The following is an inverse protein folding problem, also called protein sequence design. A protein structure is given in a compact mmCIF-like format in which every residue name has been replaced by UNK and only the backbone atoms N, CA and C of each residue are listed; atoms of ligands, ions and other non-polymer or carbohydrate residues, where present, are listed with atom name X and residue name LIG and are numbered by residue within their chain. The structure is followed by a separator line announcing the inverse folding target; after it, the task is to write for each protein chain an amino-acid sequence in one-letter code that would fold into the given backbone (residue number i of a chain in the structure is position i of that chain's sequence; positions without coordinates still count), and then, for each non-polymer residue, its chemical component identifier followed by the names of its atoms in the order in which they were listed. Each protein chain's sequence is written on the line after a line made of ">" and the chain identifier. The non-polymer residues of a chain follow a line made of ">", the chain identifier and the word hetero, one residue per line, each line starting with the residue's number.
data_IF_626939382464
#
_entry.id   IF_626939382464
#
_cell.length_a   1.000
_cell.length_b   1.000
_cell.length_c   1.000
_cell.angle_alpha   90.00
_cell.angle_beta   90.00
_cell.angle_gamma   90.00
#
_symmetry.space_group_name_H-M   'P 1'
#
loop_
_entity.id
_entity.type
_entity.pdbx_description
1 polymer ?
#
# COMPACT_ATOMS: atom_id res chain seq x y z
N UNK A 1 74.43 -36.00 2.84
CA UNK A 1 74.08 -35.33 1.64
C UNK A 1 72.54 -35.70 1.82
N UNK A 2 71.65 -34.37 2.48
CA UNK A 2 70.48 -34.61 1.87
C UNK A 2 69.85 -33.29 2.06
N UNK A 3 69.06 -32.58 0.85
CA UNK A 3 69.11 -31.39 1.21
C UNK A 3 67.64 -31.01 1.41
N UNK A 4 67.18 -29.56 1.77
CA UNK A 4 66.01 -29.02 2.01
C UNK A 4 65.23 -28.40 1.09
N UNK A 5 63.85 -28.96 1.17
CA UNK A 5 62.88 -28.66 0.42
C UNK A 5 61.91 -27.32 1.19
N UNK A 6 62.02 -26.07 0.63
CA UNK A 6 61.29 -25.30 1.39
C UNK A 6 59.57 -26.02 0.20
N UNK A 7 58.80 -25.56 0.94
CA UNK A 7 57.20 -25.68 -0.21
C UNK A 7 56.24 -24.32 -0.32
N UNK A 8 56.57 -23.62 -0.78
CA UNK A 8 55.59 -22.63 -0.86
C UNK A 8 54.18 -22.66 -0.88
N UNK A 9 52.66 -22.57 0.44
CA UNK A 9 52.01 -22.87 0.04
C UNK A 9 51.24 -21.59 -0.43
N UNK A 10 50.79 -21.75 -2.13
CA UNK A 10 49.78 -20.37 -2.41
C UNK A 10 48.73 -20.43 -2.10
N UNK A 11 48.21 -18.75 -1.68
CA UNK A 11 46.67 -18.43 -0.72
C UNK A 11 45.58 -18.37 -2.38
N UNK A 12 44.89 -19.20 -2.62
CA UNK A 12 43.89 -19.13 -3.67
C UNK A 12 42.92 -17.94 -3.23
N UNK A 13 42.77 -17.05 -4.24
CA UNK A 13 41.94 -15.80 -3.72
C UNK A 13 40.70 -16.58 -5.01
N UNK A 14 39.54 -17.11 -4.80
CA UNK A 14 38.93 -17.21 -5.36
C UNK A 14 38.02 -15.95 -6.00
N UNK A 15 38.57 -15.36 -7.24
CA UNK A 15 37.19 -14.00 -7.92
C UNK A 15 35.95 -15.03 -8.24
N UNK A 16 34.81 -14.72 -7.31
CA UNK A 16 33.68 -15.16 -7.60
C UNK A 16 33.29 -13.35 -8.63
N UNK A 17 33.27 -13.78 -10.21
CA UNK A 17 32.35 -12.67 -11.03
C UNK A 17 31.46 -14.27 -11.40
N UNK A 18 30.14 -13.50 -11.11
CA UNK A 18 29.17 -14.12 -11.74
C UNK A 18 28.36 -12.86 -12.36
N UNK A 19 27.80 -13.47 -13.68
CA UNK A 19 26.70 -12.56 -14.84
C UNK A 19 25.22 -11.98 -13.58
N UNK A 20 25.22 -10.64 -13.13
CA UNK A 20 23.97 -10.50 -12.84
C UNK A 20 23.14 -10.36 -14.24
N UNK A 21 22.59 -11.58 -14.60
CA UNK A 21 20.98 -11.63 -15.48
C UNK A 21 19.92 -10.78 -14.49
N UNK A 22 18.82 -10.66 -15.23
CA UNK A 22 18.03 -9.65 -14.36
C UNK A 22 17.25 -10.74 -13.79
N UNK A 23 17.53 -11.40 -12.54
CA UNK A 23 17.16 -12.03 -11.43
C UNK A 23 17.61 -12.09 -10.06
N UNK A 24 18.02 -11.33 -9.51
CA UNK A 24 18.71 -10.54 -8.25
C UNK A 24 17.91 -11.98 -7.59
N UNK A 25 18.81 -12.98 -6.82
CA UNK A 25 18.88 -14.20 -5.40
C UNK A 25 17.40 -13.31 -4.58
N UNK A 26 16.27 -14.60 -4.54
CA UNK A 26 15.26 -13.57 -3.49
C UNK A 26 16.32 -13.24 -2.21
N UNK A 27 16.01 -12.49 -1.85
CA UNK A 27 16.40 -12.17 -0.58
C UNK A 27 15.73 -12.81 0.50
N UNK A 28 16.46 -13.55 1.32
CA UNK A 28 15.54 -14.59 2.43
C UNK A 28 14.71 -13.59 3.29
N UNK A 29 13.07 -14.19 2.68
CA UNK A 29 12.23 -13.90 4.04
C UNK A 29 10.86 -13.84 3.25
N UNK A 30 9.72 -13.54 4.04
CA UNK A 30 8.34 -12.91 2.78
C UNK A 30 7.56 -12.08 3.76
N UNK A 31 7.27 -10.88 2.72
CA UNK A 31 6.11 -10.03 3.32
C UNK A 31 4.43 -9.89 2.96
N UNK A 32 4.02 -9.95 3.76
CA UNK A 32 2.39 -9.44 3.37
C UNK A 32 2.09 -8.63 2.57
N UNK A 33 1.13 -8.81 1.19
CA UNK A 33 1.14 -8.21 0.28
C UNK A 33 -0.94 -8.00 0.54
N UNK A 34 -1.01 -6.58 0.74
CA UNK A 34 -2.73 -6.24 0.71
C UNK A 34 -2.71 -5.61 -0.59
N UNK A 35 -4.21 -6.39 -1.05
CA UNK A 35 -4.97 -5.22 -2.20
C UNK A 35 -5.94 -5.04 -1.57
N UNK A 36 -6.23 -3.65 -2.08
CA UNK A 36 -7.70 -2.74 -2.02
C UNK A 36 -8.20 -2.37 -3.18
N UNK A 37 -8.90 -2.75 -3.34
CA UNK A 37 -10.32 -2.56 -4.46
C UNK A 37 -10.71 -1.53 -4.12
N UNK A 38 -9.76 -0.32 -4.86
CA UNK A 38 -10.41 0.77 -4.82
C UNK A 38 -11.22 1.52 -5.87
N UNK A 39 -11.38 0.53 -6.70
CA UNK A 39 -12.09 0.75 -8.25
C UNK A 39 -13.84 0.77 -7.89
N UNK A 40 -14.36 1.49 -8.99
CA UNK A 40 -15.80 1.69 -8.83
C UNK A 40 -16.08 1.18 -10.71
N UNK A 41 -15.52 1.43 -11.37
CA UNK A 41 -15.76 0.90 -12.56
C UNK A 41 -15.80 -0.41 -13.23
N UNK A 42 -15.71 -1.35 -12.16
CA UNK A 42 -15.74 -2.42 -12.28
C UNK A 42 -16.49 -3.28 -10.62
N UNK A 43 -17.73 -4.18 -11.14
CA UNK A 43 -18.44 -4.99 -10.16
C UNK A 43 -17.71 -6.10 -9.08
N UNK A 44 -16.28 -6.60 -9.82
CA UNK A 44 -15.10 -7.53 -9.52
C UNK A 44 -14.21 -6.96 -9.92
N UNK A 45 -12.76 -7.86 -9.37
CA UNK A 45 -11.35 -7.74 -9.79
C UNK A 45 -10.81 -9.18 -10.01
N UNK A 46 -10.10 -9.64 -10.91
CA UNK A 46 -9.16 -10.36 -10.16
C UNK A 46 -7.79 -9.75 -10.13
N UNK A 47 -6.92 -10.10 -9.44
CA UNK A 47 -5.03 -9.74 -8.72
C UNK A 47 -4.59 -10.93 -9.46
N UNK A 48 -3.62 -10.76 -10.39
CA UNK A 48 -2.12 -11.96 -9.96
C UNK A 48 -1.41 -11.53 -9.90
N UNK A 49 -0.56 -11.99 -8.81
CA UNK A 49 0.48 -11.63 -8.61
C UNK A 49 1.73 -12.91 -8.63
N UNK A 50 2.61 -13.13 -9.70
CA UNK A 50 3.46 -14.00 -9.81
C UNK A 50 3.01 -15.29 -11.07
N UNK A 51 1.80 -15.17 -10.81
CA UNK A 51 0.74 -16.49 -11.21
C UNK A 51 -0.56 -16.76 -10.60
N UNK A 52 -0.06 -15.93 -9.03
CA UNK A 52 -1.35 -16.09 -8.27
C UNK A 52 -2.80 -15.49 -8.01
N UNK A 53 -3.48 -16.09 -8.89
CA UNK A 53 -4.67 -15.25 -9.06
C UNK A 53 -5.81 -15.29 -7.67
N UNK A 54 -6.18 -13.78 -7.73
CA UNK A 54 -7.47 -14.16 -6.39
C UNK A 54 -8.20 -13.37 -7.35
N UNK A 55 -9.57 -14.00 -7.40
CA UNK A 55 -10.75 -13.69 -8.31
C UNK A 55 -11.83 -12.82 -7.12
N UNK A 56 -12.44 -12.37 -7.92
CA UNK A 56 -13.66 -11.83 -7.22
C UNK A 56 -14.07 -10.69 -6.32
N UNK A 57 -12.77 -9.90 -6.26
CA UNK A 57 -12.70 -8.63 -5.10
C UNK A 57 -13.65 -7.60 -5.64
N UNK A 58 -14.90 -7.55 -5.03
CA UNK A 58 -15.38 -6.66 -5.11
C UNK A 58 -15.25 -4.62 -4.40
N UNK A 59 -15.45 -3.79 -5.34
CA UNK A 59 -15.42 -2.51 -4.43
C UNK A 59 -15.65 -2.34 -2.96
N UNK A 60 -14.27 -1.60 -2.36
CA UNK A 60 -14.27 -1.81 -0.67
C UNK A 60 -13.41 -2.91 -0.34
N UNK A 61 -13.34 -3.72 -0.94
CA UNK A 61 -12.50 -5.19 -0.64
C UNK A 61 -11.21 -5.27 -0.23
N UNK A 62 -10.71 -5.56 0.84
CA UNK A 62 -9.29 -5.46 1.04
C UNK A 62 -9.05 -7.17 0.99
N UNK A 63 -8.05 -8.22 0.18
CA UNK A 63 -7.41 -9.09 0.40
C UNK A 63 -6.31 -9.10 0.53
N UNK A 64 -5.45 -10.30 1.19
CA UNK A 64 -4.20 -10.27 2.01
C UNK A 64 -3.77 -11.39 1.19
N UNK A 65 -2.40 -11.64 0.65
CA UNK A 65 -1.48 -12.00 0.01
C UNK A 65 -0.36 -12.79 1.31
N UNK A 66 -0.10 -13.89 1.19
CA UNK A 66 0.81 -13.99 2.52
C UNK A 66 1.75 -15.01 2.40
N UNK A 67 3.22 -14.46 2.74
CA UNK A 67 4.08 -15.33 2.28
C UNK A 67 4.89 -15.34 0.90
N UNK A 68 5.12 -13.75 0.08
CA UNK A 68 5.22 -13.61 -1.27
C UNK A 68 6.45 -13.19 -0.73
N UNK A 69 7.64 -13.65 -1.80
CA UNK A 69 8.93 -13.65 -1.10
C UNK A 69 9.54 -12.03 -0.77
N UNK A 70 10.69 -11.71 -0.82
CA UNK A 70 11.24 -10.40 -0.80
C UNK A 70 12.11 -10.49 -2.27
N UNK A 71 12.11 -9.06 -2.98
CA UNK A 71 12.63 -8.86 -4.11
C UNK A 71 11.57 -8.13 -5.24
N UNK A 72 12.05 -9.05 -6.41
CA UNK A 72 11.02 -8.21 -7.57
C UNK A 72 9.74 -8.96 -7.69
N UNK A 73 8.77 -8.54 -8.38
CA UNK A 73 7.14 -9.33 -8.28
C UNK A 73 6.75 -7.97 -9.30
N UNK A 74 5.44 -8.75 -10.30
CA UNK A 74 4.57 -7.66 -11.02
C UNK A 74 3.16 -8.49 -10.72
N UNK A 75 2.73 -7.52 -9.92
CA UNK A 75 1.22 -7.80 -9.79
C UNK A 75 -0.03 -6.88 -11.18
N UNK A 76 -0.49 -7.77 -11.21
CA UNK A 76 -1.45 -7.68 -12.36
C UNK A 76 -3.23 -7.04 -11.72
N UNK A 77 -4.04 -6.19 -12.41
CA UNK A 77 -4.76 -5.62 -12.45
C UNK A 77 -5.81 -6.31 -13.08
N UNK A 78 -6.57 -7.89 -13.06
CA UNK A 78 -7.38 -8.12 -14.31
C UNK A 78 -8.67 -8.13 -14.45
N UNK A 79 -9.52 -6.92 -14.88
CA UNK A 79 -11.14 -6.35 -14.94
C UNK A 79 -11.81 -7.78 -15.41
N UNK A 80 -12.79 -7.84 -15.31
CA UNK A 80 -13.85 -8.78 -15.98
C UNK A 80 -14.14 -8.79 -17.67
N UNK A 81 -13.65 -9.82 -18.24
CA UNK A 81 -14.10 -9.85 -19.50
C UNK A 81 -12.87 -9.35 -20.17
N UNK A 82 -11.54 -9.67 -19.64
CA UNK A 82 -10.37 -9.08 -20.12
C UNK A 82 -9.34 -10.22 -20.43
N UNK A 83 -10.20 -11.44 -20.17
CA UNK A 83 -9.42 -12.65 -21.34
C UNK A 83 -7.63 -12.86 -20.72
N UNK A 84 -7.63 -12.66 -19.27
CA UNK A 84 -6.66 -12.43 -18.19
C UNK A 84 -5.62 -11.78 -18.86
N UNK A 85 -5.99 -10.30 -19.91
CA UNK A 85 -5.28 -9.36 -19.98
C UNK A 85 -5.77 -8.29 -18.90
N UNK A 86 -4.22 -7.18 -18.40
CA UNK A 86 -5.02 -6.37 -17.44
C UNK A 86 -3.49 -5.79 -17.29
N UNK A 87 -3.66 -4.76 -15.98
CA UNK A 87 -2.46 -3.37 -15.89
C UNK A 87 -1.60 -4.14 -15.40
N UNK A 88 -0.11 -4.30 -15.33
CA UNK A 88 0.51 -4.88 -14.93
C UNK A 88 1.56 -3.55 -14.35
N UNK A 89 2.19 -4.12 -13.49
CA UNK A 89 3.13 -2.99 -12.43
C UNK A 89 4.33 -3.89 -11.80
N UNK A 90 5.12 -3.83 -11.69
CA UNK A 90 6.95 -4.35 -11.39
C UNK A 90 6.69 -3.56 -9.83
N UNK A 91 6.92 -4.09 -8.56
CA UNK A 91 7.56 -3.70 -7.91
C UNK A 91 8.68 -4.58 -6.64
N UNK A 92 8.91 -3.68 -6.53
CA UNK A 92 9.99 -4.49 -5.20
C UNK A 92 9.27 -4.52 -3.46
N UNK A 93 9.00 -6.13 -3.09
CA UNK A 93 8.95 -6.29 -1.69
C UNK A 93 10.39 -6.40 -0.95
N UNK A 94 10.16 -4.99 -0.11
CA UNK A 94 11.30 -4.27 1.39
C UNK A 94 11.48 -5.52 1.88
N UNK A 95 12.00 -5.21 2.93
CA UNK A 95 12.29 -6.09 3.73
C UNK A 95 11.39 -5.77 5.24
N UNK A 96 10.16 -4.90 5.07
CA UNK A 96 9.30 -4.58 5.94
C UNK A 96 8.08 -5.62 5.95
N UNK A 97 7.70 -5.52 7.23
CA UNK A 97 6.87 -6.85 6.98
C UNK A 97 4.98 -6.82 6.34
N UNK A 98 5.11 -5.17 5.40
CA UNK A 98 3.36 -5.50 5.00
C UNK A 98 3.94 -4.19 3.80
N UNK A 99 2.55 -4.48 2.61
CA UNK A 99 2.93 -3.96 1.99
C UNK A 99 1.55 -3.58 1.25
N UNK A 100 0.83 -2.31 0.35
CA UNK A 100 -0.77 -2.05 0.17
C UNK A 100 -0.16 -1.53 -1.21
N UNK A 101 -1.10 -2.37 -1.92
CA UNK A 101 -1.63 -2.14 -3.20
C UNK A 101 -3.13 -1.68 -3.01
N UNK A 102 -3.14 -0.81 -4.16
CA UNK A 102 -4.77 0.40 -4.23
C UNK A 102 -5.15 0.00 -5.67
N UNK A 103 -6.03 -0.58 -6.09
CA UNK A 103 -6.27 -0.94 -7.31
C UNK A 103 -7.25 0.19 -7.75
N UNK A 104 -7.44 1.27 -8.23
CA UNK A 104 -7.85 2.74 -8.36
C UNK A 104 -8.58 2.96 -9.51
N UNK A 105 -9.43 3.22 -10.42
CA UNK A 105 -9.88 4.18 -11.68
C UNK A 105 -8.89 5.06 -11.84
N UNK A 106 -8.29 4.79 -13.38
CA UNK A 106 -7.74 5.92 -13.81
C UNK A 106 -7.95 5.89 -15.14
N UNK A 107 -8.90 7.27 -15.70
CA UNK A 107 -9.48 6.97 -17.10
C UNK A 107 -9.86 6.11 -17.19
N UNK A 108 -9.84 4.90 -18.74
CA UNK A 108 -10.41 4.05 -18.70
C UNK A 108 -9.54 2.66 -18.21
N UNK A 109 -8.58 2.97 -17.27
CA UNK A 109 -7.94 1.70 -16.55
C UNK A 109 -8.24 1.39 -15.28
N UNK A 110 -7.79 0.53 -14.46
CA UNK A 110 -7.01 -0.06 -13.30
C UNK A 110 -6.42 0.10 -13.10
N UNK A 111 -5.54 1.03 -12.63
CA UNK A 111 -4.28 0.90 -11.91
C UNK A 111 -3.77 0.68 -10.65
N UNK A 112 -2.30 -0.16 -10.35
CA UNK A 112 -1.87 -0.20 -9.32
C UNK A 112 -1.37 1.01 -8.40
N UNK A 113 -1.83 1.31 -7.36
CA UNK A 113 -0.87 2.38 -6.75
C UNK A 113 -0.02 1.51 -5.36
N UNK A 114 1.04 1.61 -5.44
CA UNK A 114 1.87 0.32 -4.52
C UNK A 114 2.81 1.79 -3.44
N UNK A 115 2.03 1.44 -2.36
CA UNK A 115 2.52 1.83 -1.00
C UNK A 115 3.36 0.50 -0.23
N UNK A 116 4.44 0.82 -0.63
CA UNK A 116 5.26 0.11 0.29
C UNK A 116 5.29 0.76 2.13
N UNK A 117 5.54 -0.31 2.42
CA UNK A 117 5.74 0.46 4.12
C UNK A 117 7.26 0.84 4.30
N UNK A 118 7.77 1.88 4.52
CA UNK A 118 8.56 2.63 4.75
C UNK A 118 9.55 2.58 6.00
N UNK A 119 8.98 1.70 6.60
CA UNK A 119 9.65 1.26 8.21
C UNK A 119 9.64 2.26 9.27
N UNK A 120 8.37 2.64 9.28
CA UNK A 120 7.52 4.15 10.00
C UNK A 120 7.19 3.98 11.86
N UNK A 121 8.19 3.69 12.12
CA UNK A 121 8.12 3.22 13.46
C UNK A 121 7.50 4.05 14.18
N UNK A 122 5.81 3.35 14.84
CA UNK A 122 5.37 3.22 15.74
C UNK A 122 5.48 3.78 17.11
N UNK A 123 5.74 4.96 18.19
CA UNK A 123 6.17 5.43 18.86
C UNK A 123 5.59 4.49 20.05
N UNK A 124 5.79 4.02 21.49
CA UNK A 124 5.21 3.49 22.61
C UNK A 124 4.17 4.52 22.90
N UNK A 125 2.64 4.48 23.06
CA UNK A 125 1.92 4.66 23.43
C UNK A 125 1.08 5.79 22.13
N UNK A 126 1.91 5.20 21.39
CA UNK A 126 1.19 6.14 19.68
C UNK A 126 0.63 5.64 18.66
N UNK A 127 -0.04 5.57 17.89
CA UNK A 127 -0.59 5.45 16.65
C UNK A 127 -0.68 6.27 15.61
N UNK A 128 -0.93 5.49 14.27
CA UNK A 128 -0.17 6.27 12.97
C UNK A 128 -1.65 5.74 11.87
N UNK A 129 -1.66 7.19 11.66
CA UNK A 129 -2.75 7.10 10.17
C UNK A 129 -2.28 7.84 8.80
N UNK A 130 -2.36 7.46 7.87
CA UNK A 130 -2.00 8.40 6.52
C UNK A 130 -3.36 7.79 5.94
N UNK A 131 -3.11 8.85 4.84
CA UNK A 131 -4.18 9.00 3.76
C UNK A 131 -3.98 9.35 2.03
N UNK A 132 -4.89 8.26 1.36
CA UNK A 132 -4.47 8.16 -0.33
C UNK A 132 -5.86 8.68 -0.81
N UNK A 133 -5.72 9.29 -1.86
CA UNK A 133 -6.77 9.84 -2.34
C UNK A 133 -7.36 8.61 -3.89
N UNK A 134 -7.52 7.62 -3.65
CA UNK A 134 -8.22 6.96 -5.02
C UNK A 134 -9.41 7.41 -5.61
N UNK A 135 -10.60 7.82 -5.00
CA UNK A 135 -11.70 8.75 -6.00
C UNK A 135 -11.39 9.33 -6.87
N UNK A 136 -11.55 8.72 -8.17
CA UNK A 136 -11.21 9.38 -9.55
C UNK A 136 -11.86 10.20 -10.46
N UNK A 137 -13.24 10.25 -9.62
CA UNK A 137 -14.59 10.86 -10.15
C UNK A 137 -14.51 12.15 -9.37
N UNK A 138 -14.10 12.58 -8.22
CA UNK A 138 -13.34 13.15 -7.43
C UNK A 138 -12.79 14.02 -8.03
N UNK A 139 -13.10 15.98 -7.90
CA UNK A 139 -11.46 16.55 -8.03
C UNK A 139 -10.92 16.88 -7.07
N UNK A 140 -9.93 17.62 -6.90
CA UNK A 140 -9.08 17.70 -5.48
C UNK A 140 -10.19 17.43 -4.03
N UNK A 141 -9.98 17.11 -3.58
CA UNK A 141 -10.91 17.30 -1.70
C UNK A 141 -9.74 17.77 -0.72
N UNK A 142 -10.53 18.14 0.19
CA UNK A 142 -9.83 18.02 1.80
C UNK A 142 -9.70 16.75 2.79
N UNK A 143 -8.76 16.51 3.36
CA UNK A 143 -8.89 15.51 4.21
C UNK A 143 -9.18 16.00 5.63
N UNK A 144 -10.50 16.01 6.73
CA UNK A 144 -10.27 16.36 8.45
C UNK A 144 -10.32 14.74 8.91
N UNK A 145 -9.71 15.14 10.12
CA UNK A 145 -10.25 14.14 11.11
C UNK A 145 -10.33 14.34 12.54
N UNK A 146 -10.62 14.05 13.28
CA UNK A 146 -10.97 13.71 14.65
C UNK A 146 -10.28 12.37 15.33
N UNK A 147 -9.53 12.74 16.47
CA UNK A 147 -8.59 11.50 16.71
C UNK A 147 -8.51 11.72 18.81
N UNK A 148 -7.71 10.48 18.79
CA UNK A 148 -8.33 10.12 20.21
C UNK A 148 -7.41 11.54 21.17
N UNK A 149 -6.55 12.21 20.68
CA UNK A 149 -5.92 13.59 21.92
C UNK A 149 -6.51 14.83 21.03
N UNK A 150 -7.27 14.64 20.39
CA UNK A 150 -7.96 16.12 19.32
C UNK A 150 -9.40 15.23 18.83
N UNK A 151 -10.56 15.74 19.94
CA UNK A 151 -11.78 15.08 19.22
C UNK A 151 -12.33 15.67 18.83
N UNK A 152 -11.76 17.06 17.84
CA UNK A 152 -12.59 18.30 17.38
C UNK A 152 -12.03 18.09 15.30
N UNK A 153 -12.74 17.92 14.76
CA UNK A 153 -12.50 18.09 13.42
C UNK A 153 -10.76 18.78 12.99
N UNK A 154 -10.41 18.65 12.55
CA UNK A 154 -8.85 19.03 11.42
C UNK A 154 -8.55 18.86 10.53
N UNK A 155 -8.67 19.85 9.39
CA UNK A 155 -8.13 19.86 8.19
C UNK A 155 -6.65 19.47 8.25
N UNK A 156 -6.02 18.10 7.50
CA UNK A 156 -4.60 17.95 7.86
C UNK A 156 -4.04 17.47 6.46
N UNK A 157 -5.00 17.48 4.90
CA UNK A 157 -4.60 17.72 3.94
C UNK A 157 -5.74 18.19 2.88
N UNK A 158 -4.91 19.27 2.14
CA UNK A 158 -5.60 20.61 1.76
C UNK A 158 -4.52 20.93 0.54
N UNK A 159 -5.05 21.44 -0.99
CA UNK A 159 -5.61 20.26 -1.68
C UNK A 159 -5.05 19.32 -1.53
N UNK A 160 -5.72 18.00 -1.29
CA UNK A 160 -4.99 16.44 -1.69
C UNK A 160 -5.88 16.20 -2.82
N UNK A 161 -4.85 16.25 -4.22
CA UNK A 161 -4.91 15.96 -5.29
C UNK A 161 -5.49 14.50 -5.34
N UNK A 162 -5.83 13.84 -6.55
CA UNK A 162 -6.30 12.62 -7.00
C UNK A 162 -4.37 11.87 -7.15
N UNK A 163 -4.36 10.42 -6.63
CA UNK A 163 -3.17 9.99 -6.36
C UNK A 163 -2.61 10.25 -5.50
N UNK A 164 -2.70 11.73 -4.56
CA UNK A 164 -1.52 11.92 -3.60
C UNK A 164 -1.71 10.56 -2.26
N UNK A 165 -0.93 10.87 -1.51
CA UNK A 165 -0.34 10.05 -0.47
C UNK A 165 -0.18 10.91 0.77
N UNK A 166 -0.58 10.88 1.78
CA UNK A 166 0.08 11.29 2.65
C UNK A 166 1.11 10.89 3.50
N UNK A 167 1.80 12.02 3.90
CA UNK A 167 2.73 11.30 5.38
C UNK A 167 1.76 10.82 6.54
N UNK A 168 2.51 9.74 7.31
CA UNK A 168 1.91 9.13 8.88
C UNK A 168 1.83 10.53 9.51
N UNK A 169 0.37 10.52 9.95
CA UNK A 169 0.53 11.70 11.10
C UNK A 169 -0.07 10.89 12.34
N UNK A 170 0.27 11.23 13.17
CA UNK A 170 0.81 10.62 14.67
C UNK A 170 -0.65 11.07 15.80
N UNK A 171 -1.11 10.42 16.48
CA UNK A 171 -2.02 10.35 17.38
C UNK A 171 -1.79 9.43 19.10
N UNK A 172 -2.43 9.65 19.91
CA UNK A 172 -2.67 8.44 21.29
C UNK A 172 -3.65 7.36 20.12
N UNK A 173 -3.24 5.78 20.53
CA UNK A 173 -4.12 5.06 19.99
C UNK A 173 -5.69 5.40 20.52
N UNK A 174 -6.42 5.01 19.74
CA UNK A 174 -8.08 4.67 19.71
C UNK A 174 -8.78 5.32 18.81
N UNK A 175 -9.78 6.02 18.61
CA UNK A 175 -10.77 6.51 17.70
C UNK A 175 -10.38 7.22 16.64
N UNK A 176 -10.43 7.40 15.57
CA UNK A 176 -10.13 8.09 14.61
C UNK A 176 -11.67 8.33 13.83
N UNK A 177 -11.78 9.21 13.45
CA UNK A 177 -13.04 9.89 12.50
C UNK A 177 -12.52 10.96 11.39
N UNK A 178 -12.72 10.06 9.66
CA UNK A 178 -12.32 10.83 8.96
C UNK A 178 -13.45 11.54 7.82
N UNK A 179 -13.06 12.57 7.45
CA UNK A 179 -13.92 13.68 7.20
C UNK A 179 -13.44 14.18 5.50
N UNK A 180 -14.35 13.87 4.62
CA UNK A 180 -14.25 14.60 3.32
C UNK A 180 -14.47 15.78 2.97
N UNK A 181 -14.03 17.25 2.38
CA UNK A 181 -14.52 18.29 1.65
C UNK A 181 -14.49 18.49 0.25
N UNK A 182 -14.99 18.76 -0.36
CA UNK A 182 -14.66 19.33 -1.41
C UNK A 182 -13.29 20.57 -1.45
N UNK A 183 -12.57 20.75 -1.88
CA UNK A 183 -11.31 21.53 -1.70
C UNK A 183 -11.50 22.84 -1.82
N UNK A 184 -11.37 22.97 -0.58
CA UNK A 184 -11.11 24.28 0.36
C UNK A 184 -12.62 24.81 0.66
N UNK A 185 -13.36 24.15 0.31
CA UNK A 185 -15.23 24.00 1.80
C UNK A 185 -14.40 23.76 3.08
N UNK A 186 -15.12 24.60 3.98
CA UNK A 186 -14.69 23.92 5.41
C UNK A 186 -16.15 23.43 5.75
N UNK A 187 -17.86 24.22 5.10
CA UNK A 187 -18.95 24.19 5.26
C UNK A 187 -19.78 22.88 5.05
N UNK A 188 -19.06 22.05 4.35
CA UNK A 188 -19.35 20.78 3.81
C UNK A 188 -18.56 19.21 4.03
N UNK A 189 -18.85 18.97 4.96
CA UNK A 189 -18.02 17.77 5.85
C UNK A 189 -18.53 16.17 5.61
N UNK A 190 -18.07 15.53 4.80
CA UNK A 190 -18.90 14.21 4.66
C UNK A 190 -18.36 13.27 5.68
N UNK A 191 -18.92 12.79 6.54
CA UNK A 191 -17.78 12.25 7.60
C UNK A 191 -18.12 10.54 7.02
N UNK A 192 -17.19 9.70 7.44
CA UNK A 192 -16.88 8.33 7.01
C UNK A 192 -17.00 7.51 8.64
N UNK A 193 -17.34 6.17 8.67
CA UNK A 193 -17.23 5.28 9.65
C UNK A 193 -15.68 5.48 10.94
N UNK A 194 -16.46 5.44 12.05
CA UNK A 194 -15.58 5.67 12.78
C UNK A 194 -14.14 4.41 13.03
N UNK A 195 -13.12 4.88 12.77
CA UNK A 195 -12.01 3.08 13.41
C UNK A 195 -11.53 3.42 14.41
N UNK A 196 -10.66 2.10 14.87
CA UNK A 196 -9.61 2.11 15.99
C UNK A 196 -8.57 1.83 15.60
N UNK A 197 -7.67 2.74 16.15
CA UNK A 197 -5.87 2.46 15.76
C UNK A 197 -5.46 2.28 17.06
N UNK A 198 -4.88 0.84 16.96
CA UNK A 198 -4.61 0.54 18.40
C UNK A 198 -2.94 0.77 18.97
N UNK A 199 -2.40 0.49 20.31
CA UNK A 199 -1.07 1.33 20.58
C UNK A 199 0.24 0.64 19.35
N UNK A 200 1.07 1.28 19.25
CA UNK A 200 2.14 0.61 18.47
C UNK A 200 1.63 0.17 16.99
N UNK A 201 -0.26 0.80 16.66
CA UNK A 201 -0.48 0.25 14.84
C UNK A 201 -0.66 1.27 14.52
N UNK A 202 -0.56 1.65 12.88
CA UNK A 202 -1.13 2.32 12.21
C UNK A 202 -2.09 1.72 10.87
N UNK A 203 -2.59 2.75 10.34
CA UNK A 203 -3.78 2.54 9.40
C UNK A 203 -3.26 3.48 8.14
N UNK A 204 -3.70 2.85 6.77
CA UNK A 204 -4.44 3.35 5.80
C UNK A 204 -5.84 3.41 5.58
N UNK A 205 -5.91 4.84 5.31
CA UNK A 205 -7.47 5.47 4.72
C UNK A 205 -7.30 5.70 3.28
N UNK A 206 -8.13 5.02 2.50
CA UNK A 206 -8.32 4.79 0.76
C UNK A 206 -9.61 5.63 0.75
N UNK A 207 -9.67 7.24 0.43
CA UNK A 207 -10.73 7.41 0.07
C UNK A 207 -11.21 7.21 -1.57
N UNK A 208 -12.20 6.55 -1.71
CA UNK A 208 -12.29 6.09 -3.21
C UNK A 208 -13.83 6.56 -3.36
N UNK A 209 -14.35 6.58 -4.82
CA UNK A 209 -15.74 7.27 -5.35
C UNK A 209 -16.38 6.04 -4.44
N UNK A 210 -17.82 6.65 -4.37
CA UNK A 210 -19.34 6.02 -4.13
C UNK A 210 -20.41 6.22 -4.69
N UNK A 211 -21.24 5.60 -4.85
CA UNK A 211 -22.77 5.61 -5.45
C UNK A 211 -23.20 5.90 -4.07
N UNK A 212 -22.82 6.18 -3.10
CA UNK A 212 -23.83 6.61 -2.01
C UNK A 212 -23.64 8.30 -1.93
N UNK A 213 -24.46 8.97 -0.77
CA UNK A 213 -24.83 10.52 -0.72
C UNK A 213 -23.00 11.15 -0.65
N UNK A 214 -22.42 11.94 -1.03
CA UNK A 214 -21.34 12.52 -0.83
C UNK A 214 -20.52 12.35 -2.35
N UNK A 215 -20.96 11.00 -2.74
CA UNK A 215 -19.95 10.50 -4.08
C UNK A 215 -18.77 10.17 -3.99
N UNK A 216 -18.64 9.74 -2.32
CA UNK A 216 -17.43 9.21 -1.81
C UNK A 216 -17.26 8.23 -0.52
N UNK A 217 -16.53 7.51 -0.33
CA UNK A 217 -16.44 6.74 0.47
C UNK A 217 -15.02 6.54 1.28
N UNK A 218 -14.66 5.48 2.41
CA UNK A 218 -13.22 5.21 3.17
C UNK A 218 -12.95 3.59 3.18
N UNK A 219 -12.23 3.55 2.63
CA UNK A 219 -11.46 1.62 3.08
C UNK A 219 -10.87 2.32 4.19
N UNK A 220 -10.59 1.79 5.33
CA UNK A 220 -9.38 1.40 6.39
C UNK A 220 -8.42 0.02 6.20
N UNK A 221 -7.47 0.25 5.63
CA UNK A 221 -6.70 -0.72 5.78
C UNK A 221 -5.39 -0.51 7.50
N UNK A 222 -6.09 -1.91 8.45
CA UNK A 222 -4.94 -1.91 9.51
C UNK A 222 -3.78 -2.15 8.93
N UNK A 223 -2.39 -1.91 9.41
CA UNK A 223 -0.97 -2.22 9.19
C UNK A 223 -0.34 -2.82 10.33
N UNK A 224 -0.81 -4.43 10.35
CA UNK A 224 -0.21 -5.04 11.72
C UNK A 224 1.02 -4.53 11.83
#
# INVERSE_FOLDING_TARGET
>A
MRRIVAVLGVVAAAAACGDLGPGGEPVAGTVTVRVAQASQSVDTLAIDLDGIVVAGLVPGQVTRLSGVQRGAHVIKLIPPGAGGSGVARAFTANDYDTLLVVARDSASLIVPSILADTGAIVPAGKSKVRFIHAAALAPAIDIWRTQPDWPTPVRVMFPFAYGATSPYLQSDPGQWTTYVSPADQTDTLYAHPAFTVADGKRATVIIMDSSAAGGLTAIVVNED
#
